data_IF_463125193436
#
_entry.id   IF_463125193436
#
_cell.length_a   1.000
_cell.length_b   1.000
_cell.length_c   1.000
_cell.angle_alpha   90.00
_cell.angle_beta   90.00
_cell.angle_gamma   90.00
#
_symmetry.space_group_name_H-M   'P 1'
#
loop_
_entity.id
_entity.type
_entity.pdbx_description
1 polymer ?
#
# COMPACT_ATOMS: atom_id res chain seq x y z
N UNK A 1 -0.95 7.99 -0.84
CA UNK A 1 -0.77 6.14 -0.37
C UNK A 1 0.78 6.50 0.37
N UNK A 2 0.58 6.36 1.46
CA UNK A 2 2.22 6.13 2.09
C UNK A 2 3.31 5.24 1.10
N UNK A 3 3.91 6.47 0.61
CA UNK A 3 5.37 6.08 0.65
C UNK A 3 6.16 5.25 1.87
N UNK A 4 6.99 4.42 1.07
CA UNK A 4 8.27 3.73 1.90
C UNK A 4 8.83 4.67 2.11
N UNK A 5 9.57 4.50 3.66
CA UNK A 5 10.34 5.95 4.18
C UNK A 5 11.81 5.52 3.48
N UNK A 6 12.17 5.99 2.25
CA UNK A 6 13.54 5.51 1.92
C UNK A 6 14.40 6.41 1.52
N UNK A 7 13.81 8.05 1.23
CA UNK A 7 15.51 8.75 1.27
C UNK A 7 14.86 10.00 1.96
N UNK A 8 15.35 10.33 3.38
CA UNK A 8 14.94 11.51 4.05
C UNK A 8 16.49 12.86 3.26
N UNK A 9 16.70 12.58 2.02
CA UNK A 9 17.90 13.01 1.42
C UNK A 9 16.95 14.15 -0.31
N UNK A 10 15.76 13.53 -0.82
CA UNK A 10 15.39 14.06 -1.54
C UNK A 10 13.82 14.30 -1.90
N UNK A 11 12.95 14.89 -1.50
CA UNK A 11 11.83 14.97 -1.16
C UNK A 11 11.19 14.72 0.15
N UNK A 12 11.08 15.51 0.69
CA UNK A 12 10.17 15.71 2.32
C UNK A 12 9.39 14.40 2.41
N UNK A 13 10.04 13.80 3.59
CA UNK A 13 9.22 12.57 4.09
C UNK A 13 7.89 13.43 4.33
N UNK A 14 7.28 13.05 3.86
CA UNK A 14 5.21 13.47 3.70
C UNK A 14 5.10 12.16 4.92
N UNK A 15 5.06 12.20 6.12
CA UNK A 15 4.69 11.59 7.22
C UNK A 15 3.03 11.85 7.00
N UNK A 16 2.45 11.30 6.27
CA UNK A 16 1.09 11.41 5.98
C UNK A 16 0.64 10.86 7.43
N UNK A 17 -0.73 10.81 7.95
CA UNK A 17 -1.13 10.54 9.22
C UNK A 17 -0.94 9.16 9.50
N UNK A 18 -1.49 8.61 8.07
CA UNK A 18 -1.48 6.65 7.79
C UNK A 18 -0.15 6.34 8.23
N UNK A 19 1.20 6.88 7.49
CA UNK A 19 2.52 6.35 7.78
C UNK A 19 2.56 6.30 9.41
N UNK A 20 2.66 7.44 10.42
CA UNK A 20 2.63 7.64 11.75
C UNK A 20 1.86 6.75 12.31
N UNK A 21 0.62 6.73 11.97
CA UNK A 21 -0.15 5.30 12.77
C UNK A 21 0.18 4.35 12.63
N UNK A 22 0.36 3.56 11.50
CA UNK A 22 0.62 2.14 11.18
C UNK A 22 2.01 2.05 11.29
N UNK A 23 2.94 2.24 10.89
CA UNK A 23 4.58 1.81 11.02
C UNK A 23 4.93 1.45 12.47
N UNK A 24 4.70 2.27 13.89
CA UNK A 24 4.95 1.71 14.77
C UNK A 24 3.64 0.31 14.94
N UNK A 25 3.04 -0.41 14.19
CA UNK A 25 2.28 -1.68 15.09
C UNK A 25 3.18 -2.33 13.84
N UNK A 26 3.53 -2.12 12.91
CA UNK A 26 4.03 -3.37 12.52
C UNK A 26 5.79 -3.62 12.53
N UNK A 27 6.57 -2.55 13.59
CA UNK A 27 7.37 -2.40 13.99
C UNK A 27 7.50 -3.60 15.17
N UNK A 28 6.18 -3.39 15.95
CA UNK A 28 6.77 -3.87 17.39
C UNK A 28 5.65 -5.05 17.02
N UNK A 29 4.84 -5.41 15.86
CA UNK A 29 4.33 -6.54 15.79
C UNK A 29 5.21 -7.58 14.68
N UNK A 30 6.18 -6.92 14.21
CA UNK A 30 7.83 -7.79 13.60
C UNK A 30 6.76 -8.07 12.41
N UNK A 31 6.01 -7.17 11.59
CA UNK A 31 5.08 -7.60 10.45
C UNK A 31 6.03 -6.99 9.35
N UNK A 32 5.11 -7.36 7.96
CA UNK A 32 5.43 -6.86 7.00
C UNK A 32 4.87 -6.01 6.23
N UNK A 33 5.57 -4.80 5.73
CA UNK A 33 5.11 -3.86 4.99
C UNK A 33 4.65 -3.85 4.09
N UNK A 34 3.98 -3.88 2.92
CA UNK A 34 3.65 -3.94 1.10
C UNK A 34 3.80 -2.48 1.38
N UNK A 35 4.37 -1.80 0.04
CA UNK A 35 4.33 -0.58 -0.07
C UNK A 35 5.13 -0.28 -1.65
N UNK A 36 5.02 1.12 -1.42
CA UNK A 36 5.60 1.90 -3.40
C UNK A 36 6.77 2.48 -2.56
N UNK A 37 8.00 2.41 -2.84
CA UNK A 37 9.17 3.01 -2.47
C UNK A 37 9.62 4.28 -2.55
N UNK A 38 8.23 5.06 -2.99
CA UNK A 38 8.46 6.35 -3.49
C UNK A 38 9.97 6.76 -4.83
N UNK A 39 10.24 5.46 -5.07
CA UNK A 39 11.12 5.80 -6.24
C UNK A 39 11.11 4.29 -6.80
N UNK A 40 11.58 4.59 -8.34
CA UNK A 40 11.63 3.41 -9.33
C UNK A 40 13.24 3.17 -8.69
N UNK A 41 12.97 1.57 -8.34
CA UNK A 41 14.46 0.70 -8.04
C UNK A 41 14.89 0.33 -9.33
N UNK A 42 16.32 0.42 -9.74
CA UNK A 42 16.88 -0.13 -10.62
C UNK A 42 17.05 -1.77 -10.73
N UNK A 43 17.20 -1.89 -9.16
CA UNK A 43 16.91 -3.38 -9.18
C UNK A 43 16.42 -3.77 -7.50
N UNK A 44 15.20 -4.66 -8.39
CA UNK A 44 14.09 -4.67 -7.21
C UNK A 44 14.48 -5.81 -5.88
N UNK A 45 15.72 -6.34 -6.39
CA UNK A 45 16.13 -6.97 -5.05
C UNK A 45 17.11 -5.81 -4.06
N UNK A 46 17.14 -4.49 -4.08
CA UNK A 46 17.74 -3.64 -3.71
C UNK A 46 17.65 -3.69 -2.45
N UNK A 47 18.06 -3.80 -1.26
CA UNK A 47 17.48 -3.34 -0.08
C UNK A 47 17.48 -2.07 0.45
N UNK A 48 16.08 -1.65 1.10
CA UNK A 48 15.98 -0.47 1.22
C UNK A 48 15.98 -0.29 2.88
N UNK A 49 17.46 1.20 2.19
CA UNK A 49 18.08 1.62 3.59
C UNK A 49 17.45 1.52 4.14
N UNK A 50 18.19 1.42 5.66
CA UNK A 50 17.46 1.32 6.97
C UNK A 50 17.41 2.63 7.62
N UNK A 51 16.72 3.33 8.30
CA UNK A 51 16.58 4.57 9.42
C UNK A 51 17.89 4.78 9.60
N UNK A 52 18.56 5.75 10.22
CA UNK A 52 19.68 6.12 11.04
C UNK A 52 19.21 5.98 12.29
N UNK A 53 20.62 5.84 13.09
CA UNK A 53 20.14 5.10 14.65
C UNK A 53 19.39 6.80 15.64
N UNK A 54 19.94 7.76 15.27
CA UNK A 54 19.06 9.13 15.13
C UNK A 54 18.14 10.08 14.75
N UNK A 55 17.30 8.69 13.80
CA UNK A 55 16.01 8.89 13.39
C UNK A 55 15.31 9.03 14.46
N UNK A 56 14.20 9.55 14.46
CA UNK A 56 13.22 9.98 15.45
C UNK A 56 11.23 9.57 15.20
N UNK A 57 11.48 9.43 13.60
CA UNK A 57 10.48 9.40 12.89
C UNK A 57 9.63 8.00 13.34
N UNK A 58 8.57 7.93 13.07
CA UNK A 58 7.30 7.16 13.11
C UNK A 58 8.14 5.83 12.44
N UNK A 59 8.98 5.81 11.50
CA UNK A 59 9.30 4.63 10.15
C UNK A 59 10.83 3.99 11.12
N UNK A 60 11.50 5.28 12.03
CA UNK A 60 12.98 4.75 12.55
C UNK A 60 12.92 3.23 12.80
N UNK A 61 12.36 2.45 12.85
CA UNK A 61 12.75 1.12 13.36
C UNK A 61 11.95 0.10 12.40
N UNK A 62 11.90 0.82 10.97
CA UNK A 62 11.15 -0.35 10.64
C UNK A 62 12.03 -1.10 9.44
N UNK A 63 12.72 -2.49 9.47
CA UNK A 63 14.34 -2.69 8.61
C UNK A 63 13.68 -3.32 7.39
N UNK A 64 14.63 -3.22 6.88
CA UNK A 64 14.78 -3.31 5.36
C UNK A 64 13.64 -4.89 4.95
N UNK A 65 14.04 -5.74 5.76
CA UNK A 65 13.29 -7.31 5.84
C UNK A 65 11.82 -7.16 6.11
N UNK A 66 11.18 -6.30 6.87
CA UNK A 66 10.15 -5.85 7.04
C UNK A 66 9.30 -5.25 6.13
N UNK A 67 9.98 -4.80 4.73
CA UNK A 67 9.34 -4.15 3.77
C UNK A 67 9.64 -5.45 2.41
N UNK A 68 8.34 -5.48 1.96
CA UNK A 68 7.93 -5.93 0.26
C UNK A 68 7.80 -4.60 -0.19
N UNK A 69 8.80 -4.16 -1.18
CA UNK A 69 8.92 -2.94 -2.14
C UNK A 69 7.56 -3.38 -3.40
N UNK A 70 6.67 -2.15 -3.59
CA UNK A 70 6.15 -2.38 -4.97
C UNK A 70 6.60 -1.78 -5.88
N UNK A 71 7.25 -2.07 -7.34
CA UNK A 71 7.58 -1.18 -8.28
C UNK A 71 6.74 -0.98 -9.02
N UNK A 72 6.71 0.07 -9.65
CA UNK A 72 5.88 0.76 -10.67
C UNK A 72 6.45 1.46 -11.49
N UNK A 73 6.00 1.54 -13.06
CA UNK A 73 6.73 2.30 -13.51
C UNK A 73 5.97 3.88 -13.57
N UNK A 74 6.80 4.80 -13.27
CA UNK A 74 6.85 6.39 -13.11
C UNK A 74 5.26 6.77 -13.69
N UNK A 75 5.11 6.73 -15.19
CA UNK A 75 4.16 6.57 -16.13
C UNK A 75 2.71 6.33 -15.62
N UNK A 76 3.22 4.79 -15.27
CA UNK A 76 1.86 3.77 -14.89
C UNK A 76 1.41 4.66 -13.33
N UNK A 77 2.44 4.88 -12.44
CA UNK A 77 2.01 5.48 -11.20
C UNK A 77 1.66 6.31 -11.03
N UNK A 78 1.35 7.39 -12.13
CA UNK A 78 1.39 8.95 -12.46
C UNK A 78 -0.28 8.53 -12.86
N UNK A 79 -0.56 8.14 -13.69
CA UNK A 79 -1.75 7.46 -14.19
C UNK A 79 -2.60 7.23 -12.43
N UNK A 80 -2.21 6.01 -12.37
CA UNK A 80 -2.57 5.31 -11.13
C UNK A 80 -3.22 6.52 -10.21
N UNK A 81 -1.97 7.37 -9.38
CA UNK A 81 -2.01 7.96 -8.40
C UNK A 81 -2.86 9.67 -8.82
N UNK A 82 -2.02 9.98 -9.54
CA UNK A 82 -2.87 11.76 -9.83
C UNK A 82 -3.83 11.37 -10.55
N UNK A 83 -3.89 10.32 -12.17
CA UNK A 83 -5.57 10.11 -12.52
C UNK A 83 -6.47 9.51 -11.87
N UNK A 84 -6.69 8.80 -11.12
CA UNK A 84 -7.37 7.58 -10.76
C UNK A 84 -7.73 7.97 -8.93
N UNK A 85 -6.64 8.20 -8.48
CA UNK A 85 -6.67 8.46 -6.98
C UNK A 85 -7.12 9.25 -6.40
N UNK A 86 -6.11 10.39 -7.01
CA UNK A 86 -6.55 11.79 -6.96
C UNK A 86 -7.52 12.62 -7.86
N UNK A 87 -7.52 11.77 -8.71
CA UNK A 87 -8.54 13.02 -10.01
C UNK A 87 -9.96 12.38 -9.80
N UNK A 88 -10.03 10.57 -9.68
CA UNK A 88 -11.55 10.38 -9.45
C UNK A 88 -12.18 10.05 -8.49
N UNK A 89 -11.48 9.45 -7.51
CA UNK A 89 -11.59 8.38 -6.13
C UNK A 89 -11.57 9.83 -5.30
N UNK A 90 -10.56 10.32 -4.89
CA UNK A 90 -10.73 11.49 -3.66
C UNK A 90 -11.41 12.94 -3.91
N UNK A 91 -12.07 13.03 -4.69
CA UNK A 91 -13.19 14.42 -4.87
C UNK A 91 -14.25 13.42 -4.71
N UNK A 92 -14.89 12.34 -5.68
CA UNK A 92 -16.07 11.45 -5.12
C UNK A 92 -16.14 10.96 -3.61
N UNK A 93 -15.22 10.84 -3.52
CA UNK A 93 -15.34 10.27 -1.72
C UNK A 93 -15.26 11.96 -0.60
N UNK A 94 -14.93 12.93 -1.01
CA UNK A 94 -15.43 13.88 -0.44
C UNK A 94 -16.48 14.56 -0.71
N UNK A 95 -17.22 14.12 -1.68
CA UNK A 95 -18.70 15.04 -2.07
C UNK A 95 -18.26 15.84 -3.06
N UNK A 96 -17.34 16.29 -4.10
CA UNK A 96 -16.91 16.51 -4.70
C UNK A 96 -17.20 16.14 -6.35
N UNK A 97 -18.15 15.52 -6.49
CA UNK A 97 -18.54 14.78 -7.95
C UNK A 97 -18.08 15.88 -9.15
N UNK A 98 -18.31 16.58 -9.13
CA UNK A 98 -18.03 18.25 -10.01
C UNK A 98 -16.64 18.52 -10.37
N UNK A 99 -15.60 17.29 -9.56
CA UNK A 99 -14.11 17.92 -9.49
C UNK A 99 -13.43 16.22 -10.45
N UNK A 100 -14.75 15.33 -9.83
CA UNK A 100 -13.99 13.69 -10.36
C UNK A 100 -13.80 13.89 -11.74
N UNK A 101 -12.90 13.66 -12.13
CA UNK A 101 -12.27 13.06 -13.58
C UNK A 101 -12.24 11.98 -14.09
N UNK A 102 -13.21 11.46 -15.10
CA UNK A 102 -13.72 9.54 -15.50
C UNK A 102 -12.63 9.60 -16.60
N UNK A 103 -11.49 8.82 -16.56
CA UNK A 103 -11.23 8.03 -17.60
C UNK A 103 -10.39 6.91 -18.06
N UNK A 104 -10.68 5.96 -18.69
CA UNK A 104 -10.62 4.83 -18.81
C UNK A 104 -9.00 4.03 -18.35
N UNK A 105 -8.26 4.99 -19.16
CA UNK A 105 -6.88 4.65 -19.03
C UNK A 105 -6.09 5.02 -17.52
N UNK A 106 -7.00 6.01 -16.80
CA UNK A 106 -6.56 6.26 -15.58
C UNK A 106 -7.05 4.90 -14.69
N UNK A 107 -8.21 4.56 -15.05
CA UNK A 107 -8.87 3.18 -14.27
C UNK A 107 -8.05 1.72 -14.53
N UNK A 108 -7.48 1.82 -15.88
CA UNK A 108 -6.54 0.35 -16.11
C UNK A 108 -5.44 0.58 -15.39
N UNK A 109 -5.06 1.77 -15.51
CA UNK A 109 -3.74 1.98 -14.95
C UNK A 109 -3.92 1.94 -12.85
N UNK A 110 -5.21 2.31 -12.39
CA UNK A 110 -5.75 1.63 -11.25
C UNK A 110 -5.45 0.34 -11.27
N UNK A 111 -6.46 -0.14 -11.89
CA UNK A 111 -6.42 -2.12 -11.93
C UNK A 111 -5.40 -2.35 -11.87
N UNK A 112 -4.01 -2.36 -13.01
CA UNK A 112 -2.72 -2.74 -12.88
C UNK A 112 -1.96 -2.60 -11.96
N UNK A 113 -2.08 -1.67 -10.95
CA UNK A 113 -1.63 -1.62 -9.58
C UNK A 113 -1.87 -1.76 -8.90
N UNK A 114 -3.14 -1.77 -8.50
CA UNK A 114 -3.58 -3.24 -7.67
C UNK A 114 -3.56 -4.24 -7.40
N UNK A 115 -3.12 -4.84 -8.85
CA UNK A 115 -2.41 -6.13 -9.54
C UNK A 115 -1.37 -6.47 -8.70
N UNK A 116 -0.51 -5.29 -8.92
CA UNK A 116 0.70 -5.95 -8.77
C UNK A 116 0.94 -5.59 -7.20
N UNK A 117 0.11 -4.79 -6.51
CA UNK A 117 -0.13 -4.88 -4.86
C UNK A 117 -0.62 -6.24 -4.34
N UNK A 118 -1.51 -6.56 -4.75
CA UNK A 118 -2.15 -8.10 -4.35
C UNK A 118 -0.95 -9.06 -4.81
N UNK A 119 -0.06 -8.86 -5.74
CA UNK A 119 0.66 -10.24 -5.64
C UNK A 119 1.95 -9.79 -4.97
N UNK A 120 2.76 -8.71 -4.28
CA UNK A 120 3.46 -8.90 -3.35
C UNK A 120 3.27 -9.05 -2.26
N UNK A 121 1.57 -9.00 -1.98
CA UNK A 121 1.04 -8.94 -0.66
C UNK A 121 1.09 -10.64 -0.50
N UNK A 122 0.57 -11.11 -1.05
CA UNK A 122 1.33 -12.67 -1.28
C UNK A 122 2.20 -13.25 -1.28
N UNK A 123 3.14 -12.73 -1.87
CA UNK A 123 4.04 -13.05 -1.37
C UNK A 123 4.78 -12.68 -0.02
N UNK A 124 4.25 -11.31 0.49
CA UNK A 124 4.93 -11.83 2.07
C UNK A 124 4.23 -12.38 2.41
N UNK A 125 2.50 -12.83 2.38
CA UNK A 125 1.76 -13.44 3.20
C UNK A 125 2.53 -14.95 2.92
N UNK A 126 3.37 -15.40 1.81
CA UNK A 126 3.89 -16.73 1.92
C UNK A 126 4.77 -16.72 3.07
N UNK A 127 6.26 -15.77 3.02
CA UNK A 127 6.54 -15.50 3.83
C UNK A 127 6.36 -15.35 5.35
N UNK A 128 5.06 -14.68 6.00
CA UNK A 128 5.09 -14.57 7.19
C UNK A 128 4.33 -16.16 7.21
N UNK A 129 3.86 -17.21 7.11
CA UNK A 129 3.18 -18.45 6.96
C UNK A 129 4.60 -19.24 7.16
N UNK A 130 5.11 -19.17 6.17
CA UNK A 130 6.45 -19.73 6.02
C UNK A 130 7.80 -19.72 7.34
N UNK A 131 7.87 -18.63 7.43
CA UNK A 131 8.74 -18.27 9.00
C UNK A 131 8.49 -18.27 10.00
N UNK A 132 6.76 -19.00 10.45
CA UNK A 132 6.48 -19.59 11.72
C UNK A 132 6.74 -18.89 12.85
N UNK A 133 7.05 -17.57 12.37
CA UNK A 133 7.97 -16.48 14.01
C UNK A 133 6.55 -15.84 14.87
N UNK A 134 5.00 -16.09 14.07
CA UNK A 134 4.27 -15.65 14.96
C UNK A 134 2.88 -16.91 15.20
N UNK A 135 2.79 -17.20 16.49
CA UNK A 135 1.70 -18.40 16.75
C UNK A 135 0.12 -17.60 16.10
N UNK A 136 -0.14 -18.23 15.52
CA UNK A 136 -1.63 -17.58 14.85
C UNK A 136 -2.09 -17.92 13.27
N UNK A 137 -3.05 -17.08 12.68
CA UNK A 137 -3.11 -17.02 11.56
C UNK A 137 -2.82 -14.92 10.81
N UNK A 138 -1.95 -15.13 10.18
CA UNK A 138 -1.64 -13.64 9.66
C UNK A 138 -2.57 -12.42 9.06
N UNK A 139 -2.54 -11.18 9.56
CA UNK A 139 -3.88 -10.56 9.16
C UNK A 139 -3.05 -9.62 7.97
N UNK A 140 -3.60 -9.81 6.94
CA UNK A 140 -3.35 -8.54 6.35
C UNK A 140 -4.46 -7.39 5.90
N UNK A 141 -4.14 -6.57 6.25
CA UNK A 141 -4.69 -5.22 6.93
C UNK A 141 -4.43 -3.92 5.70
N UNK A 142 -5.29 -3.81 4.88
CA UNK A 142 -5.14 -3.20 3.47
C UNK A 142 -5.40 -2.00 4.36
N UNK A 143 -5.38 -1.14 3.96
CA UNK A 143 -5.06 0.33 4.02
C UNK A 143 -5.73 1.65 2.49
N UNK A 144 -6.49 2.35 2.65
CA UNK A 144 -7.03 3.38 1.95
C UNK A 144 -7.54 3.02 0.80
N UNK A 145 -8.34 4.16 0.05
CA UNK A 145 -9.07 4.08 -1.42
C UNK A 145 -8.01 3.74 -2.79
N UNK A 146 -6.51 3.75 -2.25
CA UNK A 146 -5.96 3.48 -3.23
C UNK A 146 -6.03 2.15 -3.46
N UNK A 147 -6.05 1.17 -2.86
CA UNK A 147 -5.67 -0.60 -2.44
C UNK A 147 -6.83 -1.38 -2.45
N UNK A 148 -8.52 -0.55 -3.32
CA UNK A 148 -9.54 -1.16 -2.90
C UNK A 148 -10.34 -2.45 -3.68
N UNK A 149 -9.53 -2.56 -4.98
CA UNK A 149 -9.29 -3.79 -5.81
C UNK A 149 -8.42 -4.82 -5.35
N UNK A 150 -6.66 -4.44 -4.86
CA UNK A 150 -6.34 -5.28 -4.02
C UNK A 150 -6.73 -6.69 -3.48
N UNK A 151 -7.92 -6.27 -2.24
CA UNK A 151 -8.43 -7.43 -1.89
C UNK A 151 -8.90 -8.67 -2.44
N UNK A 152 -9.26 -8.52 -3.45
CA UNK A 152 -10.25 -9.49 -4.35
C UNK A 152 -9.01 -10.56 -5.17
N UNK A 153 -8.12 -9.70 -5.24
CA UNK A 153 -7.23 -11.03 -5.89
C UNK A 153 -6.19 -11.62 -4.70
N UNK A 154 -6.03 -10.54 -3.96
CA UNK A 154 -5.41 -11.33 -2.62
C UNK A 154 -6.06 -12.43 -1.98
N UNK A 155 -7.79 -12.47 -1.77
CA UNK A 155 -8.74 -13.16 -1.86
C UNK A 155 -8.15 -14.59 -2.35
N UNK A 156 -8.88 -14.45 -4.34
CA UNK A 156 -8.83 -15.30 -4.53
C UNK A 156 -7.24 -16.31 -4.83
N UNK A 157 -6.15 -15.33 -5.04
CA UNK A 157 -4.62 -16.14 -4.65
C UNK A 157 -4.86 -16.99 -3.48
N UNK A 158 -4.75 -16.43 -2.88
CA UNK A 158 -4.17 -16.64 -0.94
C UNK A 158 -5.49 -18.19 -0.99
N UNK A 159 -6.72 -18.00 -1.45
CA UNK A 159 -7.94 -19.56 -1.00
C UNK A 159 -7.38 -20.36 -2.33
N UNK A 160 -7.07 -20.03 -3.91
CA UNK A 160 -6.25 -20.67 -4.48
C UNK A 160 -4.87 -21.87 -3.98
N UNK A 161 -4.57 -21.24 -3.04
CA UNK A 161 -2.59 -21.73 -2.40
C UNK A 161 -3.39 -22.22 -0.74
N UNK A 162 -4.37 -22.36 -0.39
CA UNK A 162 -4.82 -22.86 0.53
C UNK A 162 -3.97 -22.26 2.09
N UNK A 163 -3.69 -20.45 1.61
CA UNK A 163 -3.27 -19.93 2.83
C UNK A 163 -3.97 -19.70 3.73
N UNK A 164 -3.64 -19.58 4.97
CA UNK A 164 -4.25 -19.27 6.29
C UNK A 164 -4.20 -17.55 6.43
N UNK A 165 -5.37 -17.29 6.26
CA UNK A 165 -5.41 -15.09 6.53
C UNK A 165 -6.50 -14.97 7.03
N UNK A 166 -6.56 -13.88 7.73
CA UNK A 166 -7.49 -12.95 7.90
C UNK A 166 -7.10 -11.35 7.17
N UNK A 167 -8.18 -10.81 6.70
CA UNK A 167 -8.41 -9.88 6.10
C UNK A 167 -8.96 -8.43 6.26
N UNK A 168 -8.52 -7.31 6.40
CA UNK A 168 -9.36 -6.28 6.93
C UNK A 168 -8.71 -5.10 5.90
N UNK A 169 -10.03 -4.29 5.45
CA UNK A 169 -9.70 -2.77 4.70
C UNK A 169 -10.29 -1.89 5.73
N UNK A 170 -9.30 -0.57 5.95
CA UNK A 170 -9.63 0.30 6.76
C UNK A 170 -9.55 1.21 5.67
N UNK A 171 -10.63 2.50 5.32
CA UNK A 171 -10.72 3.57 4.61
C UNK A 171 -10.26 4.51 5.21
N UNK A 172 -9.62 5.63 4.73
CA UNK A 172 -9.34 6.90 6.00
C UNK A 172 -9.69 7.86 5.59
N UNK A 173 -10.42 8.20 4.54
CA UNK A 173 -11.38 8.80 4.00
C UNK A 173 -13.04 8.54 4.25
N UNK A 174 -13.74 9.52 4.33
CA UNK A 174 -15.49 9.38 4.19
C UNK A 174 -15.32 8.64 3.08
N UNK A 175 -16.56 7.80 3.36
CA UNK A 175 -17.28 7.07 1.92
C UNK A 175 -18.53 8.05 1.72
N UNK A 176 -18.46 8.08 0.54
CA UNK A 176 -19.04 9.48 -0.10
C UNK A 176 -21.04 8.53 0.44
N UNK A 177 -21.90 9.39 0.42
CA UNK A 177 -23.64 8.98 0.12
C UNK A 177 -23.55 8.64 -1.07
N UNK A 178 -24.65 7.60 -1.11
CA UNK A 178 -25.28 6.41 -2.06
C UNK A 178 -25.84 7.23 -3.28
N UNK A 179 -25.96 8.64 -3.70
CA UNK A 179 -26.51 9.46 -4.80
C UNK A 179 -25.38 10.26 -5.19
N UNK A 180 -24.24 9.79 -4.44
CA UNK A 180 -23.01 10.15 -5.65
C UNK A 180 -21.81 9.50 -5.77
N UNK A 181 -22.26 8.08 -5.04
CA UNK A 181 -21.19 7.00 -5.53
C UNK A 181 -21.63 6.02 -6.57
N UNK A 182 -22.82 5.72 -6.65
CA UNK A 182 -23.68 5.14 -7.78
C UNK A 182 -23.40 5.65 -9.51
#
# INVERSE_FOLDING_TARGET
MATLPVHASYQSAHAGGLVTAVAPVVIKGKGLWVGWSGITLNDENEPIPESDPSDHTPTAGLLSEQVVSVNVEPKLFDSYYNGCCNGTFWPLFHSMPGRATFCADHWKSYYEVNKEFAARTIEALEKAVNNNTHPGVPLIWIHDYHLMLAANWIREVADEKNLPYQMAFFLHIPFPPWDIFR
#
